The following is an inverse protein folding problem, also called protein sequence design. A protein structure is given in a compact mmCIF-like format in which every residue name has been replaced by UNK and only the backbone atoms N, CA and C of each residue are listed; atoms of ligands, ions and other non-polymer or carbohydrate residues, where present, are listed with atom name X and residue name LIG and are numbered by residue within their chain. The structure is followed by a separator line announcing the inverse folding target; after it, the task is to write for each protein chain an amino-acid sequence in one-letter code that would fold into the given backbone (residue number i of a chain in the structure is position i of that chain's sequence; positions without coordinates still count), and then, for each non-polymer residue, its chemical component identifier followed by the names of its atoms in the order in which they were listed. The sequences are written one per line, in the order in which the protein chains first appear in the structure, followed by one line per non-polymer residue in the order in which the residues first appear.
data_IF_128431451170
#
_entry.id   IF_128431451170
#
_cell.length_a   1.000
_cell.length_b   1.000
_cell.length_c   1.000
_cell.angle_alpha   90.00
_cell.angle_beta   90.00
_cell.angle_gamma   90.00
#
_symmetry.space_group_name_H-M   'P 1'
#
loop_
_entity.id
_entity.type
_entity.pdbx_description
1 polymer ?
#
# COMPACT_ATOMS: atom_id res chain seq x y z
N UNK A 1 -0.52 -23.11 -12.51
CA UNK A 1 -2.27 -22.96 -12.66
C UNK A 1 -2.51 -21.48 -12.47
N UNK A 2 -3.10 -20.74 -13.10
CA UNK A 2 -3.73 -19.48 -12.77
C UNK A 2 -5.45 -20.60 -12.07
N UNK A 3 -5.44 -19.61 -10.42
CA UNK A 3 -6.53 -19.69 -10.03
C UNK A 3 -7.10 -18.24 -9.78
N UNK A 4 -8.33 -18.23 -10.20
CA UNK A 4 -9.10 -16.83 -9.55
C UNK A 4 -10.07 -17.37 -8.86
N UNK A 5 -9.75 -16.54 -7.69
CA UNK A 5 -10.63 -16.46 -6.43
C UNK A 5 -11.63 -15.27 -6.58
N UNK A 6 -13.30 -14.54 -6.70
CA UNK A 6 -13.58 -13.84 -6.64
C UNK A 6 -14.95 -13.73 -5.26
N UNK A 7 -14.55 -13.01 -4.65
CA UNK A 7 -15.22 -12.76 -3.08
C UNK A 7 -15.95 -10.96 -3.11
N UNK A 8 -17.44 -10.82 -2.86
CA UNK A 8 -17.95 -10.19 -2.79
C UNK A 8 -18.60 -9.94 -1.34
N UNK A 9 -18.30 -8.85 -0.78
CA UNK A 9 -19.11 -8.37 0.39
C UNK A 9 -19.43 -7.51 0.42
N UNK A 10 -21.32 -7.68 0.27
CA UNK A 10 -21.95 -6.72 0.44
C UNK A 10 -22.23 -6.10 1.76
N UNK A 11 -22.21 -4.68 2.08
CA UNK A 11 -22.57 -4.53 3.37
C UNK A 11 -24.30 -4.43 3.63
N UNK A 12 -24.64 -4.65 4.64
CA UNK A 12 -26.19 -4.03 4.61
C UNK A 12 -26.40 -2.26 4.57
N UNK A 13 -28.02 -2.31 4.19
CA UNK A 13 -28.02 -0.90 3.39
C UNK A 13 -27.69 0.19 4.95
N UNK A 14 -27.47 0.02 5.98
CA UNK A 14 -27.16 0.47 7.37
C UNK A 14 -26.02 1.40 7.37
N UNK A 15 -25.99 2.11 8.34
CA UNK A 15 -24.54 2.66 9.25
C UNK A 15 -24.30 1.51 9.77
N UNK A 16 -22.34 1.63 9.33
CA UNK A 16 -21.44 0.41 10.35
C UNK A 16 -20.33 0.18 10.03
N UNK A 17 -19.74 -0.13 10.60
CA UNK A 17 -18.25 -0.82 10.46
C UNK A 17 -18.28 -2.62 9.57
N UNK A 18 -17.16 -2.69 8.87
CA UNK A 18 -16.83 -4.34 8.08
C UNK A 18 -15.42 -3.96 8.13
N UNK A 19 -14.91 -5.23 8.63
CA UNK A 19 -13.60 -5.34 9.17
C UNK A 19 -13.03 -6.55 8.16
N UNK A 20 -12.28 -6.61 6.83
CA UNK A 20 -11.67 -7.47 6.31
C UNK A 20 -10.12 -7.43 6.33
N UNK A 21 -9.60 -8.93 6.82
CA UNK A 21 -8.00 -9.20 6.72
C UNK A 21 -8.02 -10.60 5.80
N UNK A 22 -6.76 -9.54 5.00
CA UNK A 22 -6.67 -10.16 4.23
C UNK A 22 -5.18 -10.86 4.35
N UNK A 23 -4.49 -12.14 4.31
CA UNK A 23 -3.02 -12.81 4.76
C UNK A 23 -2.94 -13.52 3.42
N UNK A 24 -2.01 -12.94 2.46
CA UNK A 24 -0.92 -13.77 1.60
C UNK A 24 0.33 -14.71 1.24
N UNK A 25 0.64 -15.14 0.76
CA UNK A 25 1.65 -16.40 0.82
C UNK A 25 2.35 -16.42 -0.29
N UNK A 26 2.77 -15.29 -1.11
CA UNK A 26 3.45 -15.44 -2.34
C UNK A 26 4.75 -16.76 -2.39
N UNK A 27 4.91 -17.93 -2.65
CA UNK A 27 5.89 -18.83 -2.20
C UNK A 27 6.75 -18.33 -3.32
N UNK A 28 8.05 -19.30 -3.66
CA UNK A 28 9.01 -19.36 -3.89
C UNK A 28 8.55 -19.26 -5.64
N UNK A 29 8.88 -18.36 -6.48
CA UNK A 29 8.44 -18.33 -8.39
C UNK A 29 6.85 -18.69 -8.57
N UNK A 30 6.34 -17.79 -7.39
CA UNK A 30 4.98 -17.44 -7.77
C UNK A 30 4.65 -15.81 -7.25
N UNK A 31 3.62 -15.62 -8.25
CA UNK A 31 2.62 -14.27 -8.52
C UNK A 31 1.09 -14.60 -8.23
N UNK A 32 0.62 -13.62 -7.35
CA UNK A 32 -0.17 -13.53 -6.34
C UNK A 32 -1.06 -11.71 -7.05
N UNK A 33 -1.95 -12.01 -7.56
CA UNK A 33 -2.37 -10.52 -8.05
C UNK A 33 -3.70 -10.37 -7.26
N UNK A 34 -3.90 -9.69 -6.37
CA UNK A 34 -5.25 -8.64 -5.26
C UNK A 34 -5.34 -8.10 -6.43
N UNK A 35 -7.15 -8.00 -6.24
CA UNK A 35 -7.33 -6.72 -6.47
C UNK A 35 -8.45 -6.38 -6.11
N UNK A 36 -9.05 -5.27 -4.94
CA UNK A 36 -9.86 -4.84 -4.19
C UNK A 36 -10.37 -3.56 -4.93
N UNK A 37 -11.91 -3.81 -4.95
CA UNK A 37 -12.68 -2.43 -5.59
C UNK A 37 -13.57 -2.41 -3.77
N UNK A 38 -12.97 -1.12 -3.62
CA UNK A 38 -13.67 -0.51 -1.75
C UNK A 38 -14.75 0.41 -2.28
N UNK A 39 -15.96 -0.08 -2.19
CA UNK A 39 -17.14 0.67 -2.29
C UNK A 39 -17.84 0.79 -1.34
N UNK A 40 -17.78 2.25 -0.47
CA UNK A 40 -19.04 2.19 0.81
C UNK A 40 -19.47 3.28 0.61
N UNK A 41 -21.30 2.96 1.13
CA UNK A 41 -21.92 4.10 1.44
C UNK A 41 -21.81 4.94 2.41
N UNK A 42 -22.83 6.30 2.58
CA UNK A 42 -22.78 7.33 3.82
C UNK A 42 -23.04 6.22 4.98
N UNK A 43 -22.12 6.67 6.23
CA UNK A 43 -22.12 6.26 7.03
C UNK A 43 -21.64 4.92 7.66
N UNK A 44 -21.07 3.95 6.28
CA UNK A 44 -20.20 3.10 6.41
C UNK A 44 -18.68 3.39 6.39
N UNK A 45 -17.78 1.97 7.55
CA UNK A 45 -16.41 2.71 7.34
C UNK A 45 -15.79 0.80 7.43
N UNK A 46 -14.71 0.98 6.27
CA UNK A 46 -14.24 -0.52 6.14
C UNK A 46 -12.79 -0.07 6.94
N UNK A 47 -12.42 -0.61 7.43
CA UNK A 47 -11.29 -1.69 8.13
C UNK A 47 -10.63 -2.78 7.31
N UNK A 48 -10.18 -2.32 6.37
CA UNK A 48 -9.07 -3.14 5.51
C UNK A 48 -7.62 -3.59 6.21
N UNK A 49 -7.46 -4.59 5.62
CA UNK A 49 -5.75 -5.49 6.42
C UNK A 49 -5.55 -6.20 5.60
N UNK A 50 -4.65 -6.16 4.83
CA UNK A 50 -3.57 -6.63 3.57
C UNK A 50 -2.02 -7.31 4.25
N UNK A 51 -2.12 -8.30 4.82
CA UNK A 51 -0.46 -9.01 5.00
C UNK A 51 -0.23 -10.05 3.89
N UNK A 52 1.27 -9.42 3.51
CA UNK A 52 1.74 -10.31 2.45
C UNK A 52 3.01 -10.53 2.56
N UNK A 53 3.53 -12.19 2.89
CA UNK A 53 4.94 -12.49 2.56
C UNK A 53 5.44 -12.89 1.05
N UNK A 54 6.52 -12.47 0.42
CA UNK A 54 7.03 -13.30 -0.61
C UNK A 54 8.68 -13.88 -0.26
N UNK A 55 8.33 -14.91 -0.09
CA UNK A 55 9.60 -15.78 -0.66
C UNK A 55 10.16 -15.61 -2.32
N UNK A 56 11.57 -16.31 -2.25
CA UNK A 56 12.33 -15.89 -3.50
C UNK A 56 11.80 -15.58 -4.81
N UNK A 57 11.68 -14.93 -5.53
CA UNK A 57 11.08 -14.81 -6.83
C UNK A 57 9.72 -14.58 -6.38
N UNK A 58 8.78 -14.38 -5.32
CA UNK A 58 7.80 -14.64 -4.93
C UNK A 58 6.93 -13.24 -5.22
N UNK A 59 6.14 -12.53 -5.99
CA UNK A 59 5.50 -11.34 -6.11
C UNK A 59 4.17 -10.97 -6.01
N UNK A 60 4.29 -10.15 -5.54
CA UNK A 60 2.91 -9.17 -4.82
C UNK A 60 2.30 -8.24 -6.17
N UNK A 61 1.75 -8.55 -6.97
CA UNK A 61 0.60 -7.27 -7.50
C UNK A 61 -0.95 -6.74 -6.74
N UNK A 62 -0.46 -5.63 -5.94
CA UNK A 62 -1.65 -5.41 -5.51
C UNK A 62 -2.32 -4.11 -6.23
N UNK A 63 -3.27 -4.31 -6.54
CA UNK A 63 -4.68 -3.07 -7.08
C UNK A 63 -5.69 -2.52 -6.36
N UNK A 64 -5.79 -1.65 -5.94
CA UNK A 64 -6.61 -1.12 -4.78
C UNK A 64 -7.74 0.08 -5.38
N UNK A 65 -9.00 0.24 -5.19
CA UNK A 65 -9.73 1.29 -6.04
C UNK A 65 -10.78 1.66 -4.42
N UNK A 66 -10.48 2.80 -4.47
CA UNK A 66 -11.32 3.78 -2.95
C UNK A 66 -12.54 4.54 -3.83
N UNK A 67 -13.89 3.99 -3.79
CA UNK A 67 -14.80 4.86 -4.34
C UNK A 67 -16.28 4.80 -3.26
N UNK A 68 -16.63 6.07 -3.64
CA UNK A 68 -17.80 5.89 -2.86
C UNK A 68 -18.38 6.84 -1.50
N UNK A 69 -18.53 6.77 -0.84
CA UNK A 69 -19.39 7.87 0.60
C UNK A 69 -18.91 7.51 1.60
N UNK A 70 -18.19 6.64 2.06
CA UNK A 70 -17.95 5.83 3.47
C UNK A 70 -16.40 5.96 3.50
N UNK A 71 -16.21 6.24 5.16
CA UNK A 71 -14.76 5.88 5.03
C UNK A 71 -13.76 5.18 5.03
N UNK A 72 -12.44 4.79 5.23
CA UNK A 72 -11.77 3.85 4.67
C UNK A 72 -10.27 3.95 5.44
N UNK A 73 -10.16 2.96 6.21
CA UNK A 73 -8.82 2.77 6.63
C UNK A 73 -8.45 1.26 6.78
N UNK A 74 -7.00 1.62 5.67
CA UNK A 74 -6.21 0.92 4.61
C UNK A 74 -4.86 0.25 5.34
N UNK A 75 -5.00 -0.83 5.94
CA UNK A 75 -3.78 -1.23 6.22
C UNK A 75 -2.76 -2.32 5.59
N UNK A 76 -1.68 -2.03 4.32
CA UNK A 76 -1.18 -2.43 4.19
C UNK A 76 0.62 -3.30 4.48
N UNK A 77 0.64 -4.46 4.74
CA UNK A 77 2.39 -4.77 5.25
C UNK A 77 2.39 -5.83 3.99
N UNK A 78 4.11 -5.48 3.86
CA UNK A 78 4.81 -6.33 2.80
C UNK A 78 6.08 -6.74 3.36
N UNK A 79 6.22 -8.33 3.46
CA UNK A 79 7.59 -8.53 3.87
C UNK A 79 7.91 -9.41 2.04
N UNK A 80 9.21 -8.77 1.88
CA UNK A 80 10.25 -9.10 0.63
C UNK A 80 11.58 -10.02 1.06
N UNK A 81 10.84 -11.43 1.86
CA UNK A 81 11.86 -12.19 2.22
C UNK A 81 12.70 -12.54 2.09
N UNK A 82 12.84 -13.05 0.50
CA UNK A 82 13.89 -13.62 0.06
C UNK A 82 14.50 -12.76 -1.56
N UNK A 83 15.36 -13.46 -1.77
CA UNK A 83 16.08 -12.64 -2.98
C UNK A 83 14.67 -12.81 -3.98
N UNK A 84 14.97 -11.43 -4.90
CA UNK A 84 14.51 -11.23 -5.87
C UNK A 84 12.66 -11.34 -5.75
N UNK A 85 12.39 -11.25 -4.73
CA UNK A 85 10.99 -11.07 -4.46
C UNK A 85 10.41 -9.20 -4.33
N UNK A 86 9.43 -9.16 -5.09
CA UNK A 86 8.85 -8.00 -5.49
C UNK A 86 7.40 -7.48 -4.84
N UNK A 87 7.21 -6.21 -4.80
CA UNK A 87 5.54 -5.61 -4.87
C UNK A 87 5.51 -4.84 -5.52
N UNK A 88 4.16 -4.72 -6.23
CA UNK A 88 3.58 -3.56 -7.03
C UNK A 88 2.36 -3.18 -6.27
N UNK A 89 2.12 -1.69 -6.06
CA UNK A 89 1.30 -1.69 -4.94
C UNK A 89 0.46 -0.23 -6.04
N UNK A 90 -0.72 -0.23 -6.13
CA UNK A 90 -1.50 0.84 -7.41
C UNK A 90 -2.54 1.10 -6.88
N UNK A 91 -2.82 2.11 -5.90
CA UNK A 91 -4.08 2.41 -5.16
C UNK A 91 -4.46 3.72 -6.00
N UNK A 92 -5.83 3.41 -6.42
CA UNK A 92 -6.71 4.63 -6.75
C UNK A 92 -7.44 5.59 -5.99
N UNK A 93 -7.67 6.49 -5.82
CA UNK A 93 -8.90 6.85 -5.16
C UNK A 93 -9.81 8.40 -5.47
N UNK A 94 -11.13 8.10 -5.54
CA UNK A 94 -12.30 9.44 -5.54
C UNK A 94 -12.87 9.62 -4.38
N UNK A 95 -12.68 10.62 -3.47
CA UNK A 95 -12.81 11.09 -2.39
C UNK A 95 -14.05 12.17 -2.33
N UNK A 96 -15.07 12.13 -2.02
CA UNK A 96 -15.94 13.39 -1.56
C UNK A 96 -16.26 13.37 -0.51
N UNK A 97 -17.18 14.53 -0.42
CA UNK A 97 -18.11 15.29 0.89
C UNK A 97 -16.83 15.46 1.84
N UNK A 98 -17.17 14.52 3.05
CA UNK A 98 -16.69 14.45 4.23
C UNK A 98 -15.75 13.39 4.53
N UNK A 99 -15.64 12.56 3.52
CA UNK A 99 -15.39 11.04 3.41
C UNK A 99 -13.72 11.41 3.90
N UNK A 100 -13.23 10.28 4.48
CA UNK A 100 -11.74 10.11 5.29
C UNK A 100 -11.15 8.51 4.72
N UNK A 101 -9.95 8.67 3.73
CA UNK A 101 -9.03 7.58 3.65
C UNK A 101 -7.75 7.70 4.03
N UNK A 102 -7.49 6.73 5.32
CA UNK A 102 -6.15 6.76 5.98
C UNK A 102 -5.82 5.39 5.55
N UNK A 103 -4.59 5.42 4.76
CA UNK A 103 -3.95 4.51 3.83
C UNK A 103 -2.84 4.19 4.96
N UNK A 104 -2.04 3.21 5.54
CA UNK A 104 -0.96 3.13 5.66
C UNK A 104 -0.10 1.87 5.26
N UNK A 105 1.03 1.79 4.26
CA UNK A 105 1.29 0.56 3.47
C UNK A 105 2.90 1.11 3.91
N UNK A 106 3.35 -0.26 4.46
CA UNK A 106 4.68 -1.09 4.71
C UNK A 106 5.03 -1.67 4.36
N UNK A 107 6.76 -1.63 3.62
CA UNK A 107 7.48 -2.36 2.87
C UNK A 107 8.61 -3.10 3.49
N UNK A 108 9.14 -4.00 3.39
CA UNK A 108 10.14 -4.84 4.19
C UNK A 108 11.16 -5.51 3.31
N UNK A 109 12.57 -4.99 3.13
CA UNK A 109 13.26 -5.58 2.20
C UNK A 109 13.88 -6.22 3.16
N UNK A 110 13.77 -7.53 3.01
CA UNK A 110 15.06 -8.56 3.75
C UNK A 110 16.01 -9.31 2.97
N UNK A 111 15.40 -9.40 1.37
CA UNK A 111 16.26 -10.54 0.38
C UNK A 111 17.03 -9.25 -0.41
N UNK A 112 17.92 -9.82 -1.08
CA UNK A 112 18.89 -8.97 -1.95
C UNK A 112 17.90 -9.19 -3.47
N UNK A 113 18.25 -7.91 -3.86
CA UNK A 113 18.04 -7.48 -5.25
C UNK A 113 16.16 -7.61 -5.39
N UNK A 114 15.33 -6.83 -4.45
CA UNK A 114 14.07 -7.09 -4.03
C UNK A 114 13.77 -5.62 -4.46
N UNK A 115 12.55 -5.62 -5.30
CA UNK A 115 11.93 -4.50 -5.78
C UNK A 115 10.36 -4.04 -5.14
N UNK A 116 10.43 -2.69 -4.95
CA UNK A 116 9.38 -2.51 -4.75
C UNK A 116 8.47 -0.91 -5.00
N UNK A 117 7.53 -0.84 -5.87
CA UNK A 117 6.53 0.38 -6.47
C UNK A 117 5.91 0.26 -5.83
N UNK A 118 5.53 1.60 -5.53
CA UNK A 118 4.15 1.96 -4.75
C UNK A 118 3.22 3.57 -5.67
N UNK A 119 2.45 3.01 -5.90
CA UNK A 119 1.83 4.33 -7.06
C UNK A 119 0.53 4.58 -6.37
N UNK A 120 -0.02 5.95 -5.86
CA UNK A 120 -1.26 6.23 -5.94
C UNK A 120 -1.77 7.73 -6.22
N UNK A 121 -2.99 6.88 -7.08
CA UNK A 121 -3.43 8.12 -7.60
C UNK A 121 -5.20 8.50 -7.14
N UNK A 122 -5.24 9.76 -7.45
CA UNK A 122 -6.88 10.04 -6.96
C UNK A 122 -7.22 11.73 -6.86
N UNK A 123 -8.09 11.61 -6.48
CA UNK A 123 -8.80 13.07 -6.32
C UNK A 123 -9.66 13.13 -5.42
N UNK A 124 -9.17 14.40 -4.58
CA UNK A 124 -9.91 14.44 -3.12
C UNK A 124 -10.75 15.92 -3.54
N UNK A 125 -12.31 15.60 -3.59
CA UNK A 125 -13.32 17.07 -3.68
C UNK A 125 -14.04 17.22 -2.44
N UNK A 126 -14.89 18.77 -2.45
CA UNK A 126 -15.59 19.34 -0.95
C UNK A 126 -14.54 19.50 0.10
N UNK A 127 -14.26 18.73 0.89
CA UNK A 127 -13.97 18.70 2.17
C UNK A 127 -13.55 17.19 2.62
N UNK A 128 -13.42 16.18 1.86
CA UNK A 128 -12.25 14.99 1.69
C UNK A 128 -11.48 14.99 2.51
N UNK A 129 -11.36 14.29 3.22
CA UNK A 129 -9.62 14.03 4.05
C UNK A 129 -9.23 13.04 3.68
N UNK A 130 -7.33 12.82 2.80
CA UNK A 130 -6.47 11.74 2.81
C UNK A 130 -5.62 11.77 3.75
N UNK A 131 -4.84 10.96 3.84
CA UNK A 131 -3.52 10.58 5.17
C UNK A 131 -3.07 9.18 4.40
N UNK A 132 -2.22 9.44 3.22
CA UNK A 132 -1.31 8.60 3.07
C UNK A 132 0.24 8.36 3.83
N UNK A 133 0.73 7.13 4.46
CA UNK A 133 1.72 7.08 4.68
C UNK A 133 2.01 5.56 4.16
N UNK A 134 3.44 5.55 3.55
CA UNK A 134 4.01 5.09 3.03
C UNK A 134 5.45 5.10 3.53
N UNK A 135 5.93 3.50 3.91
CA UNK A 135 7.05 3.20 4.34
C UNK A 135 7.52 1.81 3.92
N UNK A 136 9.04 2.66 3.26
CA UNK A 136 10.20 1.67 2.17
C UNK A 136 11.29 1.14 3.19
N UNK A 137 11.45 0.17 4.08
CA UNK A 137 12.37 -0.46 5.00
C UNK A 137 13.34 -1.42 4.45
N UNK A 138 14.35 -0.68 4.38
CA UNK A 138 15.76 -1.50 3.69
C UNK A 138 16.27 -1.96 5.08
N UNK A 139 16.17 -3.59 5.33
CA UNK A 139 16.86 -3.60 6.49
C UNK A 139 17.93 -4.65 5.90
N UNK A 140 18.94 -4.81 6.93
CA UNK A 140 20.31 -5.27 6.94
C UNK A 140 20.30 -6.44 6.38
N UNK A 141 20.93 -6.48 5.32
CA UNK A 141 21.90 -6.91 4.31
C UNK A 141 20.37 -7.55 2.72
N UNK A 142 19.79 -6.45 2.82
CA UNK A 142 18.84 -6.16 1.36
C UNK A 142 19.57 -5.61 0.28
N UNK A 143 21.11 -5.85 -0.20
CA UNK A 143 21.77 -5.66 -1.33
C UNK A 143 21.05 -5.26 -2.45
N UNK A 144 21.37 -4.28 -3.37
CA UNK A 144 20.43 -3.86 -4.51
C UNK A 144 19.39 -4.11 -4.51
N UNK A 145 18.79 -3.69 -3.67
CA UNK A 145 17.71 -3.45 -3.85
C UNK A 145 16.77 -1.79 -3.71
N UNK A 146 15.77 -2.49 -4.53
CA UNK A 146 14.74 -0.79 -5.01
C UNK A 146 14.08 -0.91 -4.54
N UNK A 147 13.07 0.87 -3.82
CA UNK A 147 12.16 1.05 -3.72
C UNK A 147 11.74 2.59 -4.35
N UNK A 148 10.50 2.79 -4.93
CA UNK A 148 10.22 4.01 -5.34
C UNK A 148 8.93 4.28 -4.69
N UNK A 149 8.48 5.11 -4.26
CA UNK A 149 6.64 5.83 -4.17
C UNK A 149 6.54 6.97 -5.19
N UNK A 150 5.28 6.75 -5.36
CA UNK A 150 4.83 7.60 -6.40
C UNK A 150 3.42 8.32 -6.14
N UNK A 151 3.13 9.76 -6.07
CA UNK A 151 2.05 10.08 -5.47
C UNK A 151 1.18 11.05 -6.17
N UNK A 152 0.17 11.06 -7.53
CA UNK A 152 -0.34 11.98 -7.67
C UNK A 152 -1.81 12.83 -7.39
N UNK A 153 -2.26 13.44 -6.58
CA UNK A 153 -3.34 14.47 -6.36
C UNK A 153 -3.95 14.99 -6.86
N UNK A 154 -5.01 15.21 -7.44
CA UNK A 154 -6.12 16.21 -7.75
C UNK A 154 -6.62 16.96 -6.68
N UNK A 155 -6.54 17.85 -6.56
CA UNK A 155 -7.26 18.96 -5.48
C UNK A 155 -8.69 19.33 -5.97
N UNK A 156 -9.82 19.27 -5.89
CA UNK A 156 -10.84 19.69 -6.36
C UNK A 156 -12.05 20.57 -5.00
N UNK A 157 -11.40 21.22 -4.21
CA UNK A 157 -12.45 22.35 -3.11
C UNK A 157 -11.29 22.74 -2.15
N UNK A 158 -11.94 23.54 -1.36
CA UNK A 158 -11.12 24.83 -0.46
C UNK A 158 -10.63 23.83 0.43
N UNK A 159 -11.75 23.15 0.89
CA UNK A 159 -11.68 22.52 2.13
C UNK A 159 -11.10 20.83 2.42
N UNK A 160 -10.10 20.92 1.23
CA UNK A 160 -10.02 19.77 0.95
C UNK A 160 -8.63 19.17 2.08
N UNK A 161 -8.33 17.71 2.72
CA UNK A 161 -6.83 17.63 3.27
C UNK A 161 -6.34 16.57 2.78
N UNK A 162 -5.07 16.77 2.30
CA UNK A 162 -4.37 16.24 1.30
C UNK A 162 -3.27 15.59 2.30
N UNK A 163 -2.67 14.96 3.21
CA UNK A 163 -1.34 14.60 3.73
C UNK A 163 -0.70 13.22 3.45
N UNK A 164 0.83 13.45 3.25
CA UNK A 164 1.57 12.45 2.88
C UNK A 164 2.80 12.18 3.39
N UNK A 165 3.09 11.33 3.84
CA UNK A 165 3.92 10.95 4.78
C UNK A 165 5.36 9.79 4.48
N UNK A 166 5.87 10.46 3.40
CA UNK A 166 6.78 9.22 2.86
C UNK A 166 7.85 9.08 3.91
N UNK A 167 8.60 7.99 3.97
CA UNK A 167 9.29 7.11 5.28
C UNK A 167 10.24 5.82 4.49
N UNK A 168 11.94 6.48 4.41
CA UNK A 168 12.29 5.65 3.73
C UNK A 168 13.77 5.13 4.84
N UNK A 169 13.41 3.74 5.05
CA UNK A 169 14.54 3.43 6.36
C UNK A 169 15.25 2.92 5.46
N UNK A 170 16.95 2.67 5.76
CA UNK A 170 17.65 2.29 5.57
C UNK A 170 19.07 2.06 6.70
N UNK A 171 19.11 0.24 7.06
CA UNK A 171 19.83 0.20 7.67
C UNK A 171 21.37 -0.76 7.04
N UNK A 172 21.60 0.22 6.04
CA UNK A 172 22.63 -0.05 5.54
C UNK A 172 23.73 0.97 6.13
N UNK A 173 24.94 0.06 5.37
CA UNK A 173 26.50 0.88 6.50
C UNK A 173 26.94 2.04 5.49
N UNK A 174 26.73 3.59 5.48
CA UNK A 174 27.43 4.09 4.93
C UNK A 174 29.03 3.72 5.36
N UNK A 175 29.43 3.48 4.41
CA UNK A 175 31.46 3.76 3.94
C UNK A 175 31.18 5.05 4.03
N UNK A 176 31.38 5.65 4.89
CA UNK A 176 32.14 6.79 4.95
C UNK A 176 33.47 6.55 4.60
N UNK A 177 34.00 6.74 3.37
CA UNK A 177 35.53 6.54 3.03
C UNK A 177 36.09 7.36 3.85
N UNK A 178 36.97 7.60 5.04
CA UNK A 178 37.89 8.08 5.57
C UNK A 178 38.16 9.09 4.14
N UNK A 179 38.02 10.16 3.65
CA UNK A 179 39.15 11.14 3.10
C UNK A 179 39.52 11.84 4.19
N UNK A 180 40.86 11.03 4.99
CA UNK A 180 41.83 11.71 5.84
C UNK A 180 42.90 10.94 5.79
N UNK A 181 43.71 12.17 4.76
CA UNK A 181 45.50 11.52 4.95
C UNK A 181 45.86 12.24 3.53
N UNK A 182 46.07 13.35 3.56
CA UNK A 182 47.48 14.03 3.20
C UNK A 182 47.32 15.46 3.46
#
# INVERSE_FOLDING_TARGET
SEMCIRDRFEPAQAAGQLAVRTELYAKKDSRIRLVQVMMRGEGQELLNDVGCICEENGALDLLQVVVGKGDVYDGIWTELQKDHASLQAEIGYLLQNQQKFDVNLNVRHFGKVTESTIQADGTLMDAAEKIFRGTIDFVRGSADSVGAETEQVLLLGDDVVNKTIPVILCACLLYTSDAADD
#
